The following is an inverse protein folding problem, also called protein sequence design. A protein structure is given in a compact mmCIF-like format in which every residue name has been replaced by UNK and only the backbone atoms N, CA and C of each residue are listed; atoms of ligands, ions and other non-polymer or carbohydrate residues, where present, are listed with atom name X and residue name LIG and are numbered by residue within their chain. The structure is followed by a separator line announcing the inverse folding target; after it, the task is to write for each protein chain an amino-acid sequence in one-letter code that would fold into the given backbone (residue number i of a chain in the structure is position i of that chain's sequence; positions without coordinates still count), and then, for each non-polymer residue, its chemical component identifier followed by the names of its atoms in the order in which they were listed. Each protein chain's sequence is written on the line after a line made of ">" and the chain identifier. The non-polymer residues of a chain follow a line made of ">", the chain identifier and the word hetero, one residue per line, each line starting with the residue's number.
data_IF_446448501008
#
_entry.id   IF_446448501008
#
_cell.length_a   1.000
_cell.length_b   1.000
_cell.length_c   1.000
_cell.angle_alpha   90.00
_cell.angle_beta   90.00
_cell.angle_gamma   90.00
#
_symmetry.space_group_name_H-M   'P 1'
#
loop_
_entity.id
_entity.type
_entity.pdbx_description
1 polymer ?
#
# COMPACT_ATOMS: atom_id res chain seq x y z
N UNK A 1 43.04 -11.85 -15.86
CA UNK A 1 41.52 -11.32 -16.24
C UNK A 1 41.06 -10.53 -15.30
N UNK A 2 40.93 -9.49 -15.56
CA UNK A 2 40.46 -8.08 -15.02
C UNK A 2 39.20 -7.93 -14.94
N UNK A 3 38.55 -8.95 -14.34
CA UNK A 3 37.12 -8.35 -14.03
C UNK A 3 36.76 -7.07 -13.24
N UNK A 4 36.47 -5.82 -14.09
CA UNK A 4 35.92 -4.83 -13.19
C UNK A 4 34.23 -5.04 -12.69
N UNK A 5 34.68 -5.51 -11.46
CA UNK A 5 33.46 -6.02 -10.27
C UNK A 5 32.98 -4.83 -10.66
N UNK A 6 31.88 -3.86 -10.96
CA UNK A 6 31.27 -2.54 -10.66
C UNK A 6 30.54 -2.64 -9.66
N UNK A 7 30.65 -2.04 -8.60
CA UNK A 7 29.96 -2.95 -7.21
C UNK A 7 28.34 -1.94 -7.81
N UNK A 8 27.24 -2.61 -7.99
CA UNK A 8 25.91 -2.50 -8.82
C UNK A 8 25.29 -2.49 -7.11
N UNK A 9 24.67 -1.05 -7.08
CA UNK A 9 23.78 -0.77 -5.93
C UNK A 9 22.62 -1.07 -6.02
N UNK A 10 21.76 -2.07 -5.39
CA UNK A 10 20.84 -2.71 -5.47
C UNK A 10 19.94 -1.74 -4.46
N UNK A 11 18.34 -1.48 -5.15
CA UNK A 11 17.65 -1.44 -4.49
C UNK A 11 16.56 -1.93 -3.11
N UNK A 12 17.13 -3.63 -3.69
CA UNK A 12 16.45 -4.86 -3.56
C UNK A 12 15.95 -5.35 -1.69
N UNK A 13 15.07 -5.12 -1.46
CA UNK A 13 14.66 -5.40 -0.21
C UNK A 13 14.59 -6.42 0.73
N UNK A 14 14.90 -7.55 -0.35
CA UNK A 14 15.21 -8.86 0.35
C UNK A 14 14.28 -9.88 -0.74
N UNK A 15 14.94 -11.32 -0.68
CA UNK A 15 14.39 -12.07 -1.46
C UNK A 15 14.02 -13.33 -0.81
N UNK A 16 13.16 -14.19 -1.40
CA UNK A 16 12.67 -16.20 -0.70
C UNK A 16 13.42 -16.32 -2.47
N UNK A 17 14.28 -17.42 -2.32
CA UNK A 17 14.45 -18.58 -3.71
C UNK A 17 14.07 -19.92 -2.97
N UNK A 18 13.60 -20.76 -4.03
CA UNK A 18 13.26 -21.72 -4.25
C UNK A 18 14.04 -22.86 -5.01
N UNK A 19 14.28 -24.18 -5.33
CA UNK A 19 15.20 -24.69 -6.37
C UNK A 19 15.18 -24.36 -7.78
N UNK A 20 13.83 -23.66 -8.12
CA UNK A 20 13.32 -23.70 -9.99
C UNK A 20 12.52 -21.73 -9.72
N UNK A 21 12.53 -21.27 -8.66
CA UNK A 21 12.08 -19.86 -8.98
C UNK A 21 12.35 -18.82 -7.46
N UNK A 22 12.36 -17.39 -7.98
CA UNK A 22 12.61 -16.62 -6.91
C UNK A 22 11.63 -15.36 -6.73
N UNK A 23 11.10 -15.17 -5.44
CA UNK A 23 11.14 -13.79 -5.63
C UNK A 23 11.83 -13.05 -4.90
N UNK A 24 11.58 -11.56 -5.26
CA UNK A 24 12.38 -10.48 -4.82
C UNK A 24 11.45 -9.01 -4.60
N UNK A 25 11.70 -8.29 -3.63
CA UNK A 25 11.01 -7.08 -3.39
C UNK A 25 12.04 -5.91 -3.55
N UNK A 26 11.30 -5.04 -3.83
CA UNK A 26 12.84 -3.70 -4.40
C UNK A 26 11.96 -2.10 -3.82
N UNK A 27 12.61 -1.68 -3.49
CA UNK A 27 12.17 -0.33 -3.25
C UNK A 27 12.26 0.82 -4.17
N UNK A 28 11.01 1.45 -3.90
CA UNK A 28 10.54 2.41 -5.16
C UNK A 28 9.91 3.52 -4.73
N UNK A 29 10.04 4.00 -2.92
CA UNK A 29 9.25 4.79 -1.98
C UNK A 29 9.27 5.76 -2.19
N UNK A 30 8.26 6.73 -2.43
CA UNK A 30 8.59 8.11 -2.74
C UNK A 30 8.02 9.00 -1.80
N UNK A 31 8.48 9.90 -1.39
CA UNK A 31 8.08 11.29 -0.54
C UNK A 31 6.54 11.92 -1.15
N UNK A 32 5.69 12.37 -0.32
CA UNK A 32 4.45 13.31 -1.15
C UNK A 32 5.22 14.81 -1.49
N UNK A 33 4.76 15.49 -2.72
CA UNK A 33 5.22 16.70 -2.36
C UNK A 33 4.87 17.45 -1.64
N UNK A 34 5.97 18.32 -0.97
CA UNK A 34 5.62 19.50 0.13
C UNK A 34 3.98 20.12 0.19
N UNK A 35 3.37 20.24 -0.44
CA UNK A 35 2.20 20.77 -0.16
C UNK A 35 1.05 19.71 -0.26
N UNK A 36 1.56 18.61 0.09
CA UNK A 36 0.63 17.28 0.51
C UNK A 36 1.54 16.49 1.55
N UNK A 37 1.73 17.32 2.28
CA UNK A 37 2.66 16.75 3.02
C UNK A 37 2.63 15.50 4.39
N UNK A 38 1.32 16.17 4.58
CA UNK A 38 1.06 15.15 5.68
C UNK A 38 0.51 13.53 4.91
N UNK A 39 0.70 13.30 3.94
CA UNK A 39 0.36 12.00 3.50
C UNK A 39 1.65 11.10 3.07
N UNK A 40 2.36 11.76 3.57
CA UNK A 40 4.00 10.94 3.53
C UNK A 40 4.61 10.47 2.36
N UNK A 41 3.63 9.18 1.68
CA UNK A 41 3.79 9.32 0.18
C UNK A 41 3.43 9.53 -1.04
N UNK A 42 3.82 9.89 -2.01
CA UNK A 42 3.31 10.09 -3.18
C UNK A 42 2.42 9.28 -3.76
N UNK A 43 1.11 10.29 -3.79
CA UNK A 43 -0.11 9.48 -4.26
C UNK A 43 -0.52 10.07 -6.05
N UNK A 44 0.30 10.46 -6.85
CA UNK A 44 0.62 11.22 -7.81
C UNK A 44 0.00 12.44 -8.18
N UNK A 45 0.36 13.24 -6.90
CA UNK A 45 0.32 14.43 -7.03
C UNK A 45 1.57 15.84 -7.87
N UNK A 46 2.49 15.15 -7.99
CA UNK A 46 3.57 15.39 -8.65
C UNK A 46 3.96 14.72 -9.78
N UNK A 47 4.54 14.52 -10.77
CA UNK A 47 4.92 13.89 -11.91
C UNK A 47 7.16 13.75 -11.71
N UNK A 48 7.12 12.64 -12.20
CA UNK A 48 8.56 12.43 -12.77
C UNK A 48 8.54 11.61 -13.78
N UNK A 49 9.50 12.03 -14.89
CA UNK A 49 9.73 11.20 -15.75
C UNK A 49 8.14 11.29 -16.57
N UNK A 50 7.44 12.67 -16.57
CA UNK A 50 6.55 12.76 -17.36
C UNK A 50 4.87 11.79 -16.41
N UNK A 51 5.74 10.72 -15.88
CA UNK A 51 4.57 9.82 -15.10
C UNK A 51 4.30 10.40 -13.82
N UNK A 52 2.99 10.10 -13.44
CA UNK A 52 2.40 10.38 -11.85
C UNK A 52 3.69 9.60 -10.85
N UNK A 53 3.74 10.31 -10.10
CA UNK A 53 4.84 9.76 -9.22
C UNK A 53 4.18 8.86 -7.66
N UNK A 54 4.53 7.68 -7.79
CA UNK A 54 3.66 6.94 -6.38
C UNK A 54 4.55 6.27 -5.22
N UNK A 55 4.42 6.61 -4.51
CA UNK A 55 4.99 5.49 -3.28
C UNK A 55 4.87 3.81 -3.77
N UNK A 56 6.26 3.39 -4.20
CA UNK A 56 5.81 2.00 -4.47
C UNK A 56 6.51 0.56 -3.68
N UNK A 57 5.90 -0.09 -3.72
CA UNK A 57 6.82 -1.91 -3.59
C UNK A 57 6.79 -2.27 -4.91
N UNK A 58 7.80 -2.68 -5.16
CA UNK A 58 8.00 -3.54 -7.20
C UNK A 58 8.31 -5.04 -6.15
N UNK A 59 7.38 -5.98 -6.68
CA UNK A 59 7.54 -7.39 -6.51
C UNK A 59 7.81 -7.99 -8.20
N UNK A 60 8.88 -8.78 -7.69
CA UNK A 60 9.52 -9.33 -8.90
C UNK A 60 8.72 -11.09 -8.98
N UNK A 61 8.81 -11.76 -9.95
CA UNK A 61 9.11 -12.92 -9.76
C UNK A 61 9.47 -13.69 -10.96
N UNK A 62 10.68 -14.82 -10.61
CA UNK A 62 11.59 -14.98 -11.45
C UNK A 62 11.26 -16.79 -11.72
N UNK A 63 10.90 -17.27 -12.80
CA UNK A 63 10.38 -18.92 -13.01
C UNK A 63 11.54 -19.12 -13.79
N UNK A 64 12.64 -19.98 -13.11
CA UNK A 64 13.39 -20.80 -14.47
C UNK A 64 13.53 -22.44 -14.67
N UNK A 65 12.30 -22.67 -14.35
CA UNK A 65 11.54 -23.88 -14.17
C UNK A 65 12.28 -24.62 -15.88
N UNK A 66 12.29 -23.84 -16.46
CA UNK A 66 12.25 -24.34 -18.04
C UNK A 66 13.77 -23.43 -18.47
N UNK A 67 14.53 -23.52 -17.90
CA UNK A 67 16.31 -22.67 -17.84
C UNK A 67 16.47 -21.68 -17.27
N UNK A 68 17.35 -21.09 -17.13
CA UNK A 68 18.15 -19.83 -17.19
C UNK A 68 17.96 -19.18 -18.75
N UNK A 69 18.69 -17.52 -18.58
CA UNK A 69 18.82 -16.77 -19.70
C UNK A 69 17.21 -16.89 -20.50
N UNK A 70 17.60 -17.02 -21.94
CA UNK A 70 16.09 -16.50 -22.42
C UNK A 70 14.80 -17.83 -21.99
N UNK A 71 15.10 -18.07 -21.03
CA UNK A 71 14.14 -19.46 -20.52
C UNK A 71 13.33 -18.90 -19.59
N UNK A 72 14.17 -17.96 -19.25
CA UNK A 72 14.14 -17.24 -17.33
C UNK A 72 12.61 -16.50 -17.78
N UNK A 73 11.34 -16.59 -17.33
CA UNK A 73 10.54 -15.63 -16.94
C UNK A 73 10.57 -15.26 -15.89
N UNK A 74 10.42 -13.40 -16.22
CA UNK A 74 10.36 -12.49 -15.16
C UNK A 74 8.86 -11.71 -15.08
N UNK A 75 8.26 -12.09 -14.35
CA UNK A 75 6.98 -10.82 -13.84
C UNK A 75 7.03 -10.16 -13.25
N UNK A 76 6.46 -8.71 -13.49
CA UNK A 76 6.78 -7.90 -11.98
C UNK A 76 5.37 -7.09 -11.81
N UNK A 77 5.33 -6.52 -10.18
CA UNK A 77 4.13 -5.92 -10.24
C UNK A 77 4.31 -4.81 -8.97
N UNK A 78 4.23 -3.78 -8.90
CA UNK A 78 4.48 -2.67 -7.98
C UNK A 78 2.90 -2.65 -7.38
N UNK A 79 3.42 -2.56 -5.85
CA UNK A 79 2.30 -2.80 -4.70
C UNK A 79 2.11 -1.47 -4.04
N UNK A 80 0.98 -0.73 -3.46
CA UNK A 80 1.59 -0.01 -2.27
C UNK A 80 2.03 -0.11 -1.51
N UNK A 81 2.65 0.52 -0.54
CA UNK A 81 3.02 0.39 0.89
C UNK A 81 2.19 -0.61 1.69
N UNK A 82 0.49 0.14 1.74
CA UNK A 82 -0.34 -0.42 2.28
C UNK A 82 -0.51 -1.61 1.80
N UNK A 83 -0.66 -2.26 0.94
CA UNK A 83 -0.84 -3.45 -0.13
C UNK A 83 0.24 -4.44 0.65
N UNK A 84 0.97 -4.07 1.11
CA UNK A 84 2.21 -5.40 1.54
C UNK A 84 1.62 -5.38 3.31
N UNK A 85 1.52 -4.57 4.06
CA UNK A 85 1.16 -4.31 5.76
C UNK A 85 -0.25 -5.26 5.43
N UNK A 86 -0.96 -4.73 4.68
CA UNK A 86 -2.70 -5.73 4.76
C UNK A 86 -2.22 -6.92 4.37
N UNK A 87 -1.39 -7.26 3.61
CA UNK A 87 -1.43 -8.64 3.64
C UNK A 87 -0.48 -9.43 4.40
N UNK A 88 -0.12 -8.69 4.82
CA UNK A 88 1.21 -9.38 6.35
C UNK A 88 0.37 -9.55 7.63
N UNK A 89 -0.98 -8.74 7.37
CA UNK A 89 -1.74 -8.82 8.02
C UNK A 89 -2.90 -10.03 8.10
N UNK A 90 -2.60 -10.59 7.08
CA UNK A 90 -3.49 -12.18 6.78
C UNK A 90 -2.64 -13.06 7.51
N UNK A 91 -1.58 -12.79 7.39
CA UNK A 91 -0.77 -13.98 7.80
C UNK A 91 -0.29 -14.33 9.31
N UNK A 92 -0.33 -12.60 9.75
CA UNK A 92 -0.02 -12.41 11.29
C UNK A 92 -1.50 -13.27 11.98
N UNK A 93 -2.28 -12.46 11.73
CA UNK A 93 -3.91 -13.42 12.04
C UNK A 93 -4.34 -14.61 12.07
N UNK A 94 -3.64 -15.47 10.96
CA UNK A 94 -3.81 -16.85 10.83
C UNK A 94 -4.83 -17.15 10.17
N UNK A 95 -4.98 -16.31 9.22
CA UNK A 95 -6.26 -16.59 8.27
C UNK A 95 -6.01 -18.12 7.62
N UNK A 96 -7.09 -18.91 7.53
CA UNK A 96 -6.43 -20.44 7.14
C UNK A 96 -7.14 -20.20 5.28
N UNK A 97 -7.79 -19.53 4.67
CA UNK A 97 -8.10 -19.49 3.70
C UNK A 97 -8.56 -17.88 3.08
N UNK A 98 -7.54 -17.51 1.93
CA UNK A 98 -7.44 -15.91 1.38
C UNK A 98 -7.28 -15.69 0.02
N UNK A 99 -7.69 -14.97 -0.40
CA UNK A 99 -7.79 -14.84 -1.80
C UNK A 99 -7.74 -13.37 -1.85
N UNK A 100 -6.79 -12.58 -2.79
CA UNK A 100 -6.72 -11.63 -3.31
C UNK A 100 -6.28 -11.10 -4.41
N UNK A 101 -6.39 -10.09 -5.60
CA UNK A 101 -6.20 -10.04 -6.37
C UNK A 101 -6.04 -8.48 -7.44
N UNK A 102 -5.17 -7.82 -7.99
CA UNK A 102 -5.20 -6.43 -8.48
C UNK A 102 -4.46 -7.04 -10.16
N UNK A 103 -5.11 -6.07 -10.57
CA UNK A 103 -5.11 -5.60 -12.38
C UNK A 103 -4.77 -4.15 -12.44
N UNK A 104 -3.94 -3.66 -13.43
CA UNK A 104 -3.15 -2.41 -13.45
C UNK A 104 -3.01 -2.46 -15.61
N UNK A 105 -3.85 -1.57 -15.58
CA UNK A 105 -3.24 -0.78 -17.13
C UNK A 105 -2.90 0.34 -17.11
N UNK A 106 -2.19 0.49 -18.21
CA UNK A 106 -1.47 1.81 -18.04
C UNK A 106 -0.61 2.17 -19.68
N UNK A 107 0.01 3.33 -19.88
CA UNK A 107 0.84 3.83 -20.76
C UNK A 107 0.61 3.78 -22.27
N UNK A 108 0.77 4.47 -23.67
CA UNK A 108 0.12 4.62 -24.79
C UNK A 108 -0.22 3.34 -25.34
N UNK A 109 -1.74 2.88 -26.06
CA UNK A 109 -1.86 2.04 -26.85
C UNK A 109 -0.73 1.92 -27.90
N UNK A 110 -0.42 0.57 -27.95
CA UNK A 110 0.20 0.31 -29.54
C UNK A 110 -0.71 0.14 -30.53
N UNK A 111 0.13 -0.14 -31.77
CA UNK A 111 -0.21 0.35 -33.08
C UNK A 111 -1.94 -0.96 -33.01
N UNK A 112 -1.72 -1.33 -32.43
CA UNK A 112 -3.01 -2.62 -32.42
C UNK A 112 -4.45 -2.06 -31.43
N UNK A 113 -3.80 -1.30 -30.60
CA UNK A 113 -5.05 -0.47 -29.84
C UNK A 113 -4.52 -1.25 -28.16
N UNK A 114 -3.55 -1.37 -27.98
CA UNK A 114 -3.09 -2.53 -26.44
C UNK A 114 -2.34 -1.74 -25.78
N UNK A 115 -2.33 -1.45 -24.63
CA UNK A 115 -1.69 -0.80 -23.56
C UNK A 115 -1.11 -2.15 -22.72
N UNK A 116 0.29 -1.41 -21.87
CA UNK A 116 0.74 -2.54 -20.71
C UNK A 116 -0.31 -2.71 -19.68
N UNK A 117 -0.55 -4.06 -19.32
CA UNK A 117 -1.65 -4.50 -18.47
C UNK A 117 -0.50 -5.93 -17.61
N UNK A 118 -0.64 -5.59 -16.34
CA UNK A 118 -0.33 -6.26 -15.27
C UNK A 118 -1.48 -7.31 -13.92
N UNK A 119 -1.24 -8.35 -13.47
CA UNK A 119 -2.17 -9.02 -12.75
C UNK A 119 -1.11 -9.57 -11.65
N UNK A 120 -1.82 -8.97 -10.48
CA UNK A 120 -0.83 -9.62 -9.45
C UNK A 120 -2.22 -10.71 -8.37
N UNK A 121 -1.89 -11.85 -8.11
CA UNK A 121 -2.85 -12.13 -6.95
C UNK A 121 -2.10 -13.03 -6.23
N UNK A 122 -2.69 -13.09 -5.06
CA UNK A 122 -2.08 -13.98 -3.61
C UNK A 122 -3.30 -14.84 -3.05
N UNK A 123 -3.11 -15.97 -3.05
CA UNK A 123 -4.31 -17.21 -2.07
C UNK A 123 -3.32 -17.67 -1.00
N UNK A 124 -4.05 -18.63 -0.29
CA UNK A 124 -3.66 -19.01 1.06
C UNK A 124 -4.67 -20.70 0.56
N UNK A 125 -4.31 -22.03 0.14
CA UNK A 125 -5.31 -23.00 0.48
C UNK A 125 -4.51 -23.62 1.18
N UNK A 126 -5.32 -24.33 2.19
CA UNK A 126 -4.39 -25.22 3.33
C UNK A 126 -4.33 -27.07 2.49
N UNK A 127 -5.41 -27.34 1.58
CA UNK A 127 -5.29 -28.16 0.68
C UNK A 127 -4.89 -28.35 -0.49
N UNK A 128 -4.32 -29.29 -1.02
CA UNK A 128 -4.63 -29.28 -2.55
C UNK A 128 -6.32 -29.70 -3.07
N UNK A 129 -5.92 -29.61 -4.18
CA UNK A 129 -6.97 -30.41 -5.17
C UNK A 129 -7.02 -32.03 -4.95
N UNK A 130 -6.74 -32.98 -3.97
CA UNK A 130 -6.82 -34.19 -3.53
C UNK A 130 -6.98 -34.32 -2.32
N UNK A 131 -7.32 -32.76 -1.03
CA UNK A 131 -7.36 -32.75 -0.08
C UNK A 131 -6.42 -33.09 1.01
N UNK A 132 -5.56 -32.76 0.38
CA UNK A 132 -3.80 -33.45 0.88
C UNK A 132 -3.10 -31.76 1.57
N UNK A 133 -2.87 -31.58 2.77
CA UNK A 133 -2.17 -30.50 3.36
C UNK A 133 -0.96 -30.25 2.90
N UNK A 134 -0.88 -28.98 2.24
CA UNK A 134 -0.10 -28.05 1.57
C UNK A 134 1.09 -27.52 2.68
N UNK A 135 2.42 -28.04 2.61
CA UNK A 135 3.46 -27.45 2.86
C UNK A 135 3.66 -26.22 2.32
N UNK A 136 3.39 -25.72 1.58
CA UNK A 136 3.53 -24.06 1.18
C UNK A 136 2.18 -23.40 0.17
N UNK A 137 1.35 -23.63 1.91
CA UNK A 137 -0.17 -22.79 1.21
C UNK A 137 -0.26 -22.08 0.42
N UNK A 138 0.62 -20.56 0.51
CA UNK A 138 0.63 -19.87 -0.17
C UNK A 138 0.83 -19.45 -1.12
N UNK A 139 0.27 -18.94 -2.49
CA UNK A 139 0.43 -18.48 -3.71
C UNK A 139 0.43 -17.30 -4.16
N UNK A 140 1.54 -16.73 -4.58
CA UNK A 140 1.67 -15.64 -5.39
C UNK A 140 1.79 -15.52 -6.63
N UNK A 141 1.14 -15.32 -7.65
CA UNK A 141 0.97 -15.13 -9.12
C UNK A 141 1.22 -13.32 -9.43
N UNK A 142 2.01 -13.03 -10.62
CA UNK A 142 2.16 -12.17 -11.62
C UNK A 142 2.08 -12.67 -13.09
N UNK A 143 0.88 -11.65 -13.45
CA UNK A 143 1.19 -12.16 -15.24
C UNK A 143 1.43 -10.96 -15.22
N UNK A 144 2.22 -10.62 -16.74
CA UNK A 144 2.40 -9.34 -17.39
C UNK A 144 1.97 -9.69 -18.99
N UNK A 145 1.26 -8.55 -19.43
CA UNK A 145 0.71 -8.72 -20.63
C UNK A 145 0.51 -7.37 -21.12
N UNK A 146 -1.11 -7.63 -22.11
CA UNK A 146 -1.64 -6.55 -22.80
C UNK A 146 -3.44 -6.09 -22.69
N UNK A 147 -3.58 -5.08 -22.45
CA UNK A 147 -4.67 -4.74 -22.68
C UNK A 147 -5.24 -3.74 -23.51
N UNK A 148 -6.94 -4.03 -23.50
CA UNK A 148 -7.54 -2.41 -24.49
C UNK A 148 -7.72 -1.72 -22.90
N UNK A 149 -7.35 -0.40 -22.89
CA UNK A 149 -7.47 0.65 -22.09
C UNK A 149 -8.35 1.52 -22.47
N UNK A 150 -9.34 1.71 -21.61
CA UNK A 150 -10.63 2.45 -20.91
C UNK A 150 -10.96 3.47 -20.46
N UNK A 151 -11.30 4.45 -20.88
CA UNK A 151 -11.04 5.60 -19.84
C UNK A 151 -12.78 5.89 -19.68
N UNK A 152 -12.67 6.39 -18.24
CA UNK A 152 -14.04 6.20 -17.49
C UNK A 152 -14.67 8.17 -17.88
N UNK A 153 -15.98 7.72 -17.33
CA UNK A 153 -16.22 9.65 -17.17
C UNK A 153 -15.56 10.56 -16.42
N UNK A 154 -14.96 10.17 -15.06
CA UNK A 154 -14.34 10.66 -14.44
C UNK A 154 -12.92 11.07 -14.59
N UNK A 155 -12.30 10.54 -15.96
CA UNK A 155 -10.66 10.57 -16.03
C UNK A 155 -9.63 9.26 -15.30
N UNK A 156 -10.44 8.05 -14.85
CA UNK A 156 -9.96 6.99 -14.35
C UNK A 156 -9.70 6.13 -15.74
N UNK A 157 -8.74 5.19 -15.89
CA UNK A 157 -8.55 3.99 -16.40
C UNK A 157 -8.67 2.82 -16.38
N UNK A 158 -9.40 1.84 -17.14
CA UNK A 158 -9.53 0.24 -16.43
C UNK A 158 -9.32 0.03 -18.29
N UNK A 159 -8.99 -1.80 -17.46
CA UNK A 159 -8.50 -2.56 -19.01
C UNK A 159 -10.49 -3.43 -18.86
N UNK A 160 -10.37 -3.21 -20.21
CA UNK A 160 -11.71 -4.24 -20.97
C UNK A 160 -11.70 -5.21 -20.50
N UNK A 161 -12.88 -5.77 -20.51
CA UNK A 161 -13.22 -7.23 -19.79
C UNK A 161 -12.59 -7.94 -21.05
N UNK A 162 -12.32 -9.56 -20.82
CA UNK A 162 -12.10 -10.05 -21.65
C UNK A 162 -10.84 -9.56 -23.17
N UNK A 163 -10.13 -8.54 -22.52
CA UNK A 163 -9.33 -7.80 -23.54
C UNK A 163 -7.49 -8.72 -23.17
N UNK A 164 -7.12 -8.89 -21.94
CA UNK A 164 -5.95 -9.23 -21.44
C UNK A 164 -5.52 -10.17 -22.41
N UNK A 165 -4.55 -10.03 -22.88
CA UNK A 165 -3.43 -11.11 -23.21
C UNK A 165 -1.80 -11.44 -22.59
N UNK A 166 -1.79 -12.46 -22.03
CA UNK A 166 -0.74 -12.55 -21.38
C UNK A 166 0.63 -13.10 -21.84
N UNK A 167 1.54 -12.14 -21.68
CA UNK A 167 2.73 -12.59 -22.20
C UNK A 167 3.76 -13.00 -21.44
N UNK A 168 3.76 -12.61 -20.18
CA UNK A 168 4.37 -13.36 -19.14
C UNK A 168 3.75 -14.26 -18.04
N UNK A 169 3.83 -15.08 -17.41
CA UNK A 169 3.35 -15.69 -16.11
C UNK A 169 4.33 -16.43 -15.43
N UNK A 170 4.13 -15.76 -14.24
CA UNK A 170 5.24 -16.42 -13.18
C UNK A 170 4.35 -16.74 -11.77
N UNK A 171 4.70 -17.77 -11.48
CA UNK A 171 4.19 -17.68 -9.76
C UNK A 171 5.10 -18.71 -9.02
N UNK A 172 5.08 -18.37 -7.70
CA UNK A 172 5.28 -18.95 -6.75
C UNK A 172 5.18 -19.37 -5.24
N UNK A 173 5.26 -20.44 -4.85
CA UNK A 173 4.38 -21.54 -3.46
C UNK A 173 5.37 -21.05 -2.20
N UNK A 174 5.01 -20.81 -1.13
CA UNK A 174 5.60 -20.44 0.13
C UNK A 174 5.38 -20.92 1.05
N UNK A 175 6.35 -21.36 1.94
CA UNK A 175 5.40 -21.62 3.08
C UNK A 175 5.02 -20.51 4.24
N UNK A 176 4.31 -20.59 5.35
CA UNK A 176 4.28 -19.44 6.22
C UNK A 176 5.21 -18.68 6.65
N UNK A 177 6.34 -19.20 6.84
CA UNK A 177 7.56 -18.87 7.23
C UNK A 177 8.41 -17.97 6.30
N UNK A 178 8.09 -18.36 4.94
CA UNK A 178 8.81 -17.47 3.78
C UNK A 178 8.42 -16.53 4.02
N UNK A 179 6.93 -16.71 3.65
CA UNK A 179 5.57 -15.57 3.26
C UNK A 179 6.22 -14.43 4.50
N UNK A 180 6.36 -14.64 5.49
CA UNK A 180 5.82 -14.17 6.80
C UNK A 180 7.17 -13.19 6.58
N UNK A 181 8.65 -13.84 6.87
CA UNK A 181 9.62 -13.44 6.34
C UNK A 181 9.94 -12.31 5.17
N UNK A 182 9.22 -12.95 3.78
CA UNK A 182 9.34 -11.67 2.92
C UNK A 182 8.73 -10.47 2.95
N UNK A 183 7.15 -10.91 3.66
CA UNK A 183 6.48 -9.47 4.10
C UNK A 183 6.93 -8.07 5.37
N UNK A 184 7.33 -9.17 6.02
CA UNK A 184 7.98 -8.74 7.24
C UNK A 184 9.24 -8.02 7.00
N UNK A 185 10.37 -8.18 6.28
CA UNK A 185 11.30 -7.47 5.93
C UNK A 185 10.99 -5.95 5.17
N UNK A 186 9.73 -6.16 4.49
CA UNK A 186 9.37 -5.51 3.49
C UNK A 186 8.50 -4.63 4.39
N UNK A 187 7.64 -5.21 5.07
CA UNK A 187 7.01 -4.00 5.90
C UNK A 187 8.21 -3.07 7.13
N UNK A 188 8.86 -3.56 8.02
CA UNK A 188 10.07 -3.01 8.35
C UNK A 188 10.85 -2.03 7.66
N UNK A 189 11.21 -2.33 6.05
CA UNK A 189 11.78 -1.27 5.38
C UNK A 189 11.07 0.03 5.29
N UNK A 190 10.10 -0.08 5.19
CA UNK A 190 8.68 0.70 4.83
C UNK A 190 8.48 1.46 6.05
N UNK A 191 8.25 0.91 7.01
CA UNK A 191 8.53 1.74 8.52
C UNK A 191 9.78 2.48 8.32
N UNK A 192 10.72 1.78 8.73
CA UNK A 192 11.78 2.97 9.32
C UNK A 192 12.42 3.98 7.87
N UNK A 193 12.27 3.47 6.66
CA UNK A 193 11.88 5.00 5.23
C UNK A 193 11.29 6.00 5.83
N UNK A 194 9.96 5.71 6.19
CA UNK A 194 8.84 6.49 6.81
C UNK A 194 9.45 7.20 7.63
N UNK A 195 10.05 6.49 8.78
CA UNK A 195 10.55 7.08 9.97
C UNK A 195 11.79 8.25 10.03
N UNK A 196 12.79 7.95 9.01
CA UNK A 196 13.63 8.81 8.40
C UNK A 196 13.14 9.64 7.32
N UNK A 197 12.33 9.69 6.58
CA UNK A 197 11.48 10.50 5.68
C UNK A 197 10.35 11.63 6.60
N UNK A 198 9.50 11.40 7.03
CA UNK A 198 8.62 12.04 8.10
C UNK A 198 9.20 12.76 8.63
N UNK A 199 10.14 12.87 9.57
CA UNK A 199 10.24 14.10 10.36
C UNK A 199 10.59 15.58 9.30
N UNK A 200 11.33 15.39 8.75
CA UNK A 200 11.75 16.34 7.64
C UNK A 200 10.72 17.20 6.27
N UNK A 201 9.96 16.00 6.74
CA UNK A 201 8.59 16.30 4.89
C UNK A 201 7.58 16.66 6.15
N UNK A 202 7.31 16.72 7.69
CA UNK A 202 6.35 17.54 8.29
C UNK A 202 6.64 18.66 8.97
N UNK A 203 8.20 18.86 9.15
CA UNK A 203 8.53 20.05 9.57
C UNK A 203 8.55 21.04 8.55
N UNK A 204 9.04 20.62 7.58
CA UNK A 204 9.28 21.49 6.16
C UNK A 204 7.57 21.79 5.83
N UNK A 205 6.96 21.05 5.96
CA UNK A 205 5.60 21.17 5.55
C UNK A 205 4.58 21.93 6.09
N UNK A 206 4.83 22.15 7.63
CA UNK A 206 3.79 22.95 8.26
C UNK A 206 4.86 24.19 8.38
N UNK A 207 6.10 24.68 8.46
CA UNK A 207 6.43 25.98 7.85
C UNK A 207 5.89 26.48 6.65
N UNK A 208 6.29 25.58 5.19
CA UNK A 208 5.10 26.31 4.69
C UNK A 208 3.27 26.78 4.68
N UNK A 209 2.93 25.29 5.13
CA UNK A 209 1.24 26.11 5.80
C UNK A 209 1.67 27.47 6.63
N UNK A 210 2.12 27.34 7.68
CA UNK A 210 1.77 28.62 8.46
C UNK A 210 2.51 29.53 7.27
N UNK A 211 3.76 29.81 6.50
CA UNK A 211 3.92 30.87 5.70
C UNK A 211 2.71 31.45 4.58
N UNK A 212 1.88 30.33 4.40
CA UNK A 212 0.79 30.45 3.45
C UNK A 212 -0.22 31.40 4.15
N UNK A 213 -0.72 30.96 4.94
CA UNK A 213 -1.52 31.47 6.23
C UNK A 213 -1.03 32.87 6.15
N UNK A 214 0.11 33.58 6.52
CA UNK A 214 0.50 35.00 6.85
C UNK A 214 0.34 35.49 5.57
N UNK A 215 1.07 34.93 4.55
CA UNK A 215 0.35 35.55 3.30
C UNK A 215 -0.55 36.12 3.13
N UNK A 216 -1.73 35.30 3.32
CA UNK A 216 -3.11 35.39 3.02
C UNK A 216 -3.94 36.32 4.11
N UNK A 217 -3.15 36.55 5.14
CA UNK A 217 -4.00 37.27 6.23
C UNK A 217 -3.38 38.51 5.33
N UNK A 218 -2.32 39.18 5.00
CA UNK A 218 -1.34 40.09 4.95
C UNK A 218 -2.36 40.91 3.29
N UNK A 219 -2.83 39.36 2.47
CA UNK A 219 -3.53 40.20 1.50
C UNK A 219 -4.53 40.61 1.89
N UNK A 220 -4.92 40.11 2.55
CA UNK A 220 -6.95 40.44 3.04
C UNK A 220 -6.55 41.31 3.68
N UNK A 221 -5.80 41.97 4.47
CA UNK A 221 -5.05 43.03 5.32
C UNK A 221 -4.98 44.55 4.23
N UNK A 222 -4.32 44.07 3.29
CA UNK A 222 -3.88 45.12 1.93
C UNK A 222 -5.10 45.30 1.52
N UNK A 223 -5.72 44.61 1.05
CA UNK A 223 -7.51 44.79 0.68
C UNK A 223 -8.22 45.38 1.02
N UNK A 224 -8.41 45.10 2.63
CA UNK A 224 -9.58 46.06 3.38
C UNK A 224 -8.19 47.30 3.41
N UNK A 225 -7.60 47.81 3.26
CA UNK A 225 -7.38 49.13 3.20
C UNK A 225 -7.40 49.74 1.96
N UNK A 226 -8.19 49.51 1.00
CA UNK A 226 -8.41 50.03 -0.51
C UNK A 226 -9.58 50.33 -0.78
N UNK A 227 -10.69 50.70 0.23
CA UNK A 227 -12.19 50.64 0.80
C UNK A 227 -12.33 51.87 1.44
N UNK A 228 -11.12 52.81 1.41
CA UNK A 228 -11.30 53.53 2.91
C UNK A 228 -11.15 55.08 2.43
N UNK A 229 -12.09 55.82 1.73
CA UNK A 229 -12.38 57.22 1.63
C UNK A 229 -13.98 57.39 1.05
N UNK A 230 -14.36 57.67 1.99
CA UNK A 230 -15.48 58.79 1.63
C UNK A 230 -16.21 59.15 2.87
N UNK A 231 -15.86 59.89 4.27
CA UNK A 231 -16.63 60.77 4.37
C UNK A 231 -17.94 60.56 5.70
N UNK A 232 -17.49 60.86 6.99
CA UNK A 232 -17.88 61.67 8.52
C UNK A 232 -19.06 61.48 8.56
N UNK A 233 -18.98 61.87 10.17
CA UNK A 233 -19.75 61.59 11.36
C UNK A 233 -19.22 60.91 12.61
N UNK A 234 -19.71 61.44 13.44
CA UNK A 234 -19.47 61.50 15.15
C UNK A 234 -19.70 60.29 15.61
N UNK A 235 -18.66 59.83 16.51
CA UNK A 235 -19.15 58.61 17.89
C UNK A 235 -20.04 58.25 18.56
N UNK A 236 -20.31 57.76 19.64
CA UNK A 236 -19.32 56.82 20.78
C UNK A 236 -19.21 55.19 20.90
N UNK A 237 -18.16 55.06 21.78
CA UNK A 237 -17.89 53.64 21.98
C UNK A 237 -19.39 52.88 23.00
N UNK A 238 -18.61 51.34 22.30
CA UNK A 238 -18.80 50.23 23.59
C UNK A 238 -18.34 48.80 22.78
N UNK A 239 -17.99 47.76 23.61
CA UNK A 239 -17.86 46.74 23.74
C UNK A 239 -16.70 45.73 22.98
N UNK A 240 -15.75 45.52 23.90
CA UNK A 240 -14.87 44.05 23.72
C UNK A 240 -16.01 43.13 23.67
N UNK A 241 -15.47 42.35 22.86
CA UNK A 241 -16.44 40.96 23.15
C UNK A 241 -15.19 40.22 22.10
N UNK A 242 -14.65 38.94 22.82
CA UNK A 242 -14.18 37.78 22.27
C UNK A 242 -14.65 36.88 20.84
N UNK A 243 -14.41 37.59 19.99
CA UNK A 243 -15.16 36.90 18.82
C UNK A 243 -13.88 35.15 18.62
N UNK A 244 -14.23 34.12 19.40
CA UNK A 244 -13.79 32.75 19.29
C UNK A 244 -15.09 31.91 18.26
N UNK A 245 -14.79 31.34 17.37
CA UNK A 245 -15.74 31.25 15.91
C UNK A 245 -15.38 31.26 14.47
N UNK A 246 -14.34 31.18 13.87
CA UNK A 246 -14.40 30.76 12.37
C UNK A 246 -14.51 30.18 12.46
N UNK A 247 -16.02 29.37 12.51
CA UNK A 247 -16.82 28.67 10.97
C UNK A 247 -16.00 29.09 9.84
N UNK A 248 -14.66 28.50 9.07
CA UNK A 248 -14.79 28.58 7.86
C UNK A 248 -15.53 28.07 7.18
N UNK A 249 -15.98 28.48 5.63
CA UNK A 249 -17.21 28.06 5.04
C UNK A 249 -16.15 26.57 4.31
N UNK A 250 -16.51 25.54 4.58
CA UNK A 250 -15.77 24.01 4.01
C UNK A 250 -15.84 23.94 3.01
N UNK A 251 -14.50 24.15 2.07
CA UNK A 251 -14.06 23.89 0.75
C UNK A 251 -14.14 22.49 0.81
N UNK A 252 -14.85 21.99 0.24
CA UNK A 252 -14.99 20.52 0.17
C UNK A 252 -13.82 20.08 -0.67
N UNK A 253 -12.60 19.51 -0.50
CA UNK A 253 -11.36 19.46 -1.48
C UNK A 253 -12.83 17.74 -2.18
N UNK A 254 -13.19 18.38 -3.54
CA UNK A 254 -13.24 16.63 -3.79
C UNK A 254 -12.25 15.74 -3.90
N UNK A 255 -11.98 14.96 -3.37
CA UNK A 255 -11.00 13.98 -2.95
C UNK A 255 -10.84 13.79 -4.52
N UNK A 256 -10.18 13.40 -5.44
CA UNK A 256 -10.18 12.36 -5.98
C UNK A 256 -9.63 11.03 -5.12
N UNK A 257 -10.93 10.50 -4.57
CA UNK A 257 -10.62 8.67 -4.42
C UNK A 257 -9.95 8.73 -5.63
N UNK A 258 -8.58 8.15 -5.30
CA UNK A 258 -8.24 7.53 -6.29
C UNK A 258 -8.34 6.25 -6.56
N UNK A 259 -10.27 5.41 -7.35
CA UNK A 259 -10.56 4.71 -7.11
C UNK A 259 -9.74 3.51 -8.10
N UNK A 260 -8.41 3.55 -7.53
CA UNK A 260 -7.72 2.34 -8.36
C UNK A 260 -8.03 1.10 -7.64
N UNK A 261 -9.16 1.03 -6.53
CA UNK A 261 -9.52 -0.49 -5.95
C UNK A 261 -10.80 -0.40 -6.27
N UNK A 262 -10.83 -1.13 -7.28
CA UNK A 262 -12.09 -2.00 -7.92
C UNK A 262 -11.80 -3.20 -7.59
N UNK A 263 -12.69 -3.54 -6.20
CA UNK A 263 -12.43 -5.29 -6.21
C UNK A 263 -13.70 -5.33 -6.73
N UNK A 264 -13.25 -7.14 -7.17
CA UNK A 264 -14.66 -7.31 -7.95
C UNK A 264 -15.52 -8.01 -7.13
N UNK A 265 -16.63 -8.15 -7.60
CA UNK A 265 -18.27 -8.40 -6.36
C UNK A 265 -17.75 -9.82 -6.30
N UNK A 266 -17.72 -10.23 -5.22
CA UNK A 266 -18.15 -12.19 -4.71
C UNK A 266 -19.37 -12.00 -4.63
N UNK A 267 -19.91 -12.60 -5.47
CA UNK A 267 -21.27 -13.53 -6.05
C UNK A 267 -21.22 -14.40 -4.15
N UNK A 268 -21.95 -13.67 -3.43
CA UNK A 268 -22.74 -14.55 -1.91
C UNK A 268 -24.04 -14.64 -3.28
N UNK A 269 -24.29 -16.03 -3.09
CA UNK A 269 -25.52 -16.92 -3.24
C UNK A 269 -26.11 -17.24 -1.46
N UNK A 270 -27.26 -16.24 -1.11
CA UNK A 270 -27.68 -16.34 0.26
C UNK A 270 -28.49 -17.91 0.11
N UNK A 271 -27.68 -18.45 1.29
CA UNK A 271 -28.80 -19.35 2.45
C UNK A 271 -28.28 -19.76 3.67
N UNK A 272 -29.20 -19.64 4.24
CA UNK A 272 -29.32 -20.33 5.48
C UNK A 272 -29.23 -19.56 7.17
N UNK A 273 -29.81 -18.79 7.58
CA UNK A 273 -29.68 -18.69 9.01
C UNK A 273 -28.96 -19.77 10.02
N UNK A 274 -28.33 -18.50 10.69
CA UNK A 274 -27.57 -19.00 12.01
C UNK A 274 -27.87 -17.98 12.96
N UNK A 275 -28.18 -18.31 13.68
CA UNK A 275 -28.57 -17.05 15.42
C UNK A 275 -27.48 -17.75 16.03
N UNK A 276 -26.48 -16.72 15.92
CA UNK A 276 -25.46 -17.46 17.84
C UNK A 276 -25.97 -16.32 18.51
N UNK A 277 -26.21 -16.21 19.68
CA UNK A 277 -26.22 -14.56 21.02
C UNK A 277 -24.60 -14.63 21.52
N UNK A 278 -24.64 -13.77 21.75
CA UNK A 278 -23.12 -12.72 22.83
C UNK A 278 -23.97 -13.88 23.89
N UNK A 279 -22.76 -13.18 24.74
CA UNK A 279 -22.51 -13.36 26.61
C UNK A 279 -21.31 -11.80 26.43
N UNK A 280 -21.76 -11.04 26.90
CA UNK A 280 -21.77 -10.13 28.28
C UNK A 280 -20.68 -10.32 29.21
N UNK A 281 -19.68 -9.51 29.95
CA UNK A 281 -18.63 -9.67 31.00
C UNK A 281 -18.48 -10.32 32.12
N UNK A 282 -17.96 -10.43 32.28
CA UNK A 282 -17.22 -10.20 33.79
C UNK A 282 -15.79 -10.15 34.34
N UNK A 283 -15.54 -9.17 35.49
CA UNK A 283 -14.24 -8.65 35.64
C UNK A 283 -13.63 -9.10 37.42
N UNK A 284 -12.42 -9.48 37.00
CA UNK A 284 -11.46 -9.32 37.76
C UNK A 284 -12.17 -10.41 39.20
N UNK A 285 -10.51 -11.32 39.69
CA UNK A 285 -10.51 -11.52 41.21
C UNK A 285 -9.10 -12.22 41.31
N UNK A 286 -8.17 -11.92 42.42
CA UNK A 286 -7.48 -12.13 43.08
C UNK A 286 -7.54 -12.88 43.86
N UNK A 287 -7.26 -14.36 44.03
CA UNK A 287 -6.19 -14.62 45.42
C UNK A 287 -5.64 -15.66 45.28
N UNK A 288 -4.55 -15.99 45.81
CA UNK A 288 -3.10 -16.46 46.76
C UNK A 288 -3.59 -17.74 46.54
N UNK A 289 -2.10 -18.58 46.07
CA UNK A 289 -1.35 -19.95 46.41
C UNK A 289 -1.95 -20.97 47.20
N UNK A 290 -1.00 -22.53 48.03
CA UNK A 290 0.28 -22.80 46.92
C UNK A 290 -0.05 -24.13 46.79
N UNK A 291 0.91 -25.27 46.35
CA UNK A 291 1.58 -26.57 46.71
C UNK A 291 2.53 -26.74 45.88
N UNK A 292 3.44 -26.73 45.46
CA UNK A 292 4.22 -28.04 46.37
C UNK A 292 4.07 -29.62 45.24
N UNK A 293 5.03 -30.15 44.75
CA UNK A 293 6.52 -30.07 45.29
C UNK A 293 6.91 -31.34 44.06
N UNK A 294 8.33 -31.57 43.90
CA UNK A 294 9.29 -32.26 43.25
C UNK A 294 9.27 -32.82 42.15
N UNK A 295 10.46 -33.07 41.12
CA UNK A 295 11.62 -33.29 41.29
C UNK A 295 12.31 -33.93 40.34
N UNK A 296 14.02 -33.21 39.94
CA UNK A 296 14.88 -34.33 39.23
C UNK A 296 14.84 -35.13 37.90
N UNK A 297 15.43 -34.77 37.53
CA UNK A 297 16.44 -35.52 36.31
C UNK A 297 16.30 -36.32 35.24
N UNK A 298 16.75 -36.21 33.79
CA UNK A 298 17.61 -36.35 33.56
C UNK A 298 18.06 -35.77 31.83
N UNK A 299 19.26 -35.38 31.70
CA UNK A 299 20.06 -35.55 30.54
C UNK A 299 19.85 -36.76 29.44
N UNK A 300 19.87 -36.72 28.37
CA UNK A 300 20.27 -37.29 27.60
C UNK A 300 20.84 -36.85 25.84
N UNK A 301 21.82 -36.18 25.84
CA UNK A 301 21.88 -36.02 24.61
C UNK A 301 21.90 -37.46 23.23
N UNK A 302 21.22 -37.19 21.99
CA UNK A 302 22.02 -37.24 20.68
C UNK A 302 20.93 -36.73 19.50
#
# INVERSE_FOLDING_TARGET
>A
MNQNYQTRISPQICKVQTDRKLIAVYDQLKCAALTHYAQLHAKGEYKENDHKANSLIKVTIQDYSNGTGDKNVIAQFNLAPEQIQFILTRITAGFQEFEWSQSKIYGAPDAQGYSTAQQFSISRHTNDSSGRPMKSPWRIQIVNGKGVKVQNQKGGSYMKSGSFLSEKNAFIQLTDMDLYTLLKRTDSYITNWEACMAPSLIANGKQAYEKQQQDWQAQNQAQGQDQGYAQDGQYPEQNSYYSQNGQYPGQNPDYPQNEQYQGQSQDYAPNGQYQNPAPDYMQNNIQNNPYQNQAQGNAYAA
#
